data_IF_522609730378
#
_entry.id   IF_522609730378
#
_cell.length_a   1.000
_cell.length_b   1.000
_cell.length_c   1.000
_cell.angle_alpha   90.00
_cell.angle_beta   90.00
_cell.angle_gamma   90.00
#
_symmetry.space_group_name_H-M   'P 1'
#
loop_
_entity.id
_entity.type
_entity.pdbx_description
1 polymer ?
#
# COMPACT_ATOMS: atom_id res chain seq x y z
N UNK A 1 -2.18 16.85 -6.60
CA UNK A 1 -3.13 15.83 -6.25
C UNK A 1 -2.62 14.52 -5.13
N UNK A 2 -3.34 14.78 -4.21
CA UNK A 2 -3.66 13.13 -3.03
C UNK A 2 -4.03 11.98 -3.56
N UNK A 3 -3.70 11.10 -3.63
CA UNK A 3 -4.29 9.37 -3.88
C UNK A 3 -3.80 8.61 -2.97
N UNK A 4 -4.90 7.38 -2.96
CA UNK A 4 -4.81 6.53 -2.07
C UNK A 4 -4.40 5.13 -2.84
N UNK A 5 -3.85 4.46 -2.43
CA UNK A 5 -3.54 2.72 -3.23
C UNK A 5 -3.86 2.14 -2.12
N UNK A 6 -5.07 0.78 -2.47
CA UNK A 6 -5.10 0.14 -1.28
C UNK A 6 -4.71 -1.58 -1.77
N UNK A 7 -4.08 -1.92 -0.79
CA UNK A 7 -3.69 -3.10 -0.98
C UNK A 7 -4.23 -4.51 0.20
N UNK A 8 -4.82 -5.60 -0.35
CA UNK A 8 -5.48 -5.99 0.67
C UNK A 8 -4.38 -7.45 0.57
N UNK A 9 -4.33 -7.79 2.21
CA UNK A 9 -3.62 -8.87 2.49
C UNK A 9 -4.19 -9.71 2.66
N UNK A 10 -4.22 -11.14 2.16
CA UNK A 10 -4.83 -12.57 2.59
C UNK A 10 -3.71 -13.07 2.99
N UNK A 11 -3.77 -14.54 3.79
CA UNK A 11 -2.18 -15.45 4.28
C UNK A 11 -2.05 -16.18 2.81
N UNK A 12 -0.60 -15.87 2.26
CA UNK A 12 -0.28 -17.01 1.27
C UNK A 12 0.11 -16.24 -0.01
N UNK A 13 -0.49 -14.84 0.08
CA UNK A 13 -1.08 -13.97 -1.26
C UNK A 13 0.29 -13.39 -1.55
N UNK A 14 0.64 -12.34 -2.70
CA UNK A 14 1.28 -11.65 -3.40
C UNK A 14 1.16 -10.63 -3.12
N UNK A 15 0.48 -9.86 -1.52
CA UNK A 15 0.49 -8.70 -1.98
C UNK A 15 1.93 -8.06 -1.36
N UNK A 16 2.43 -8.26 -0.74
CA UNK A 16 3.82 -7.74 -0.58
C UNK A 16 4.69 -7.17 -1.84
N UNK A 17 4.92 -8.34 -3.03
CA UNK A 17 5.51 -7.92 -3.41
C UNK A 17 4.75 -7.23 -4.54
N UNK A 18 3.30 -6.96 -4.78
CA UNK A 18 2.44 -5.94 -5.84
C UNK A 18 2.81 -4.96 -4.82
N UNK A 19 3.08 -4.50 -3.15
CA UNK A 19 2.93 -3.03 -2.89
C UNK A 19 5.15 -2.83 -2.87
N UNK A 20 5.58 -3.61 -2.84
CA UNK A 20 6.96 -3.48 -3.29
C UNK A 20 7.02 -3.13 -4.63
N UNK A 21 6.52 -3.33 -5.49
CA UNK A 21 6.56 -3.13 -7.04
C UNK A 21 5.61 -1.54 -7.27
N UNK A 22 5.04 -1.53 -6.77
CA UNK A 22 4.25 -0.03 -6.20
C UNK A 22 4.98 1.41 -5.82
N UNK A 23 5.48 0.60 -4.53
CA UNK A 23 6.41 1.97 -3.58
C UNK A 23 7.72 2.07 -4.80
N UNK A 24 8.29 1.07 -5.70
CA UNK A 24 9.49 1.16 -6.18
C UNK A 24 9.14 2.15 -7.61
N UNK A 25 8.15 2.00 -8.11
CA UNK A 25 7.68 3.31 -9.01
C UNK A 25 7.24 4.97 -8.75
N UNK A 26 7.51 4.61 -7.18
CA UNK A 26 7.39 6.37 -6.46
C UNK A 26 8.77 6.85 -6.36
N UNK A 27 8.47 8.29 -6.59
CA UNK A 27 10.02 8.74 -5.53
C UNK A 27 9.76 9.53 -4.54
N UNK A 28 10.60 9.02 -3.71
CA UNK A 28 10.33 9.57 -1.94
C UNK A 28 9.93 11.08 -1.58
N UNK A 29 9.51 11.93 -2.05
CA UNK A 29 8.95 13.03 -2.12
C UNK A 29 7.48 13.00 -2.52
N UNK A 30 7.08 11.89 -2.93
CA UNK A 30 5.41 11.52 -3.45
C UNK A 30 5.22 10.62 -2.44
N UNK A 31 5.56 10.12 -1.68
CA UNK A 31 5.51 9.25 -0.51
C UNK A 31 5.03 10.14 0.56
N UNK A 32 3.50 9.68 0.87
CA UNK A 32 3.29 10.83 1.91
C UNK A 32 2.95 10.15 3.49
N UNK A 33 2.47 8.37 3.36
CA UNK A 33 1.86 8.01 4.35
C UNK A 33 2.03 6.23 4.06
N UNK A 34 2.40 5.29 4.96
CA UNK A 34 1.44 4.24 4.90
C UNK A 34 0.82 3.51 6.01
N UNK A 35 -0.55 3.56 6.15
CA UNK A 35 -1.27 2.98 6.81
C UNK A 35 -1.33 1.22 6.71
N UNK A 36 -1.52 0.61 7.65
CA UNK A 36 -1.71 -0.58 8.42
C UNK A 36 -3.02 -0.67 8.55
N UNK A 37 -4.04 -1.31 8.38
CA UNK A 37 -5.04 -2.26 8.90
C UNK A 37 -5.75 -3.44 9.27
N UNK A 38 -5.67 -3.85 10.13
CA UNK A 38 -6.65 -5.59 10.49
C UNK A 38 -7.78 -5.62 9.90
N UNK A 39 -8.93 -6.18 9.19
CA UNK A 39 -9.94 -5.89 9.05
C UNK A 39 -10.69 -7.37 9.73
N UNK A 40 -9.40 -8.32 9.19
CA UNK A 40 -10.38 -9.63 10.31
C UNK A 40 -8.76 -11.06 10.64
N UNK A 41 -9.04 -11.68 11.35
CA UNK A 41 -7.71 -12.49 11.28
C UNK A 41 -6.80 -13.33 10.53
N UNK A 42 -7.82 -13.04 8.74
CA UNK A 42 -7.19 -13.79 7.93
C UNK A 42 -7.03 -12.62 6.68
N UNK A 43 -7.26 -11.03 7.23
CA UNK A 43 -7.58 -10.52 6.17
C UNK A 43 -7.12 -8.79 6.98
N UNK A 44 -6.21 -8.65 5.97
CA UNK A 44 -5.20 -7.55 6.80
C UNK A 44 -5.25 -6.10 5.02
N UNK A 45 -4.93 -4.97 5.36
CA UNK A 45 -4.76 -3.91 4.54
C UNK A 45 -4.04 -3.00 4.53
N UNK A 46 -3.27 -2.45 3.12
CA UNK A 46 -2.01 -1.90 3.39
C UNK A 46 -2.70 -0.69 2.67
N UNK A 47 -2.84 0.59 2.87
CA UNK A 47 -3.08 1.83 2.42
C UNK A 47 -1.50 2.57 2.32
N UNK A 48 -1.70 2.91 1.13
CA UNK A 48 -0.42 3.76 0.34
C UNK A 48 -0.84 5.25 -0.18
N UNK A 49 -0.72 6.44 1.03
CA UNK A 49 -0.95 7.73 0.67
C UNK A 49 -0.01 8.23 -0.07
N UNK A 50 -0.19 8.97 -1.19
CA UNK A 50 1.05 9.42 -2.22
C UNK A 50 0.35 10.78 -2.72
N UNK A 51 1.30 11.76 -3.34
CA UNK A 51 1.16 12.64 -4.25
C UNK A 51 1.63 12.20 -5.41
N UNK A 52 0.83 12.74 -6.51
CA UNK A 52 0.50 13.04 -7.95
C UNK A 52 0.93 14.33 -8.01
N UNK A 53 1.60 14.45 -9.04
CA UNK A 53 2.14 16.19 -9.97
C UNK A 53 0.66 16.20 -10.54
#
# INVERSE_FOLDING_TARGET
MIQVKEFMYARGGDAERRINEFLAGLEEAQLVDIKYNIYSELVSCILIVYKTC
#
